data_IF_764414581784
#
_entry.id   IF_764414581784
#
_cell.length_a   1.000
_cell.length_b   1.000
_cell.length_c   1.000
_cell.angle_alpha   90.00
_cell.angle_beta   90.00
_cell.angle_gamma   90.00
#
_symmetry.space_group_name_H-M   'P 1'
#
loop_
_entity.id
_entity.type
_entity.pdbx_description
1 polymer ?
#
# COMPACT_ATOMS: atom_id res chain seq x y z
N UNK A 1 -17.03 8.03 -14.41
CA UNK A 1 -16.01 8.59 -14.16
C UNK A 1 -14.70 8.90 -14.79
N UNK A 2 -14.37 10.24 -14.64
CA UNK A 2 -12.58 10.28 -15.51
C UNK A 2 -11.89 9.84 -15.14
N UNK A 3 -10.78 9.48 -15.99
CA UNK A 3 -9.52 8.77 -15.34
C UNK A 3 -8.91 9.55 -14.20
N UNK A 4 -8.79 10.96 -14.38
CA UNK A 4 -8.22 11.81 -13.15
C UNK A 4 -8.54 11.73 -11.71
N UNK A 5 -9.73 11.05 -12.06
CA UNK A 5 -10.64 11.01 -10.32
C UNK A 5 -9.99 9.85 -9.46
N UNK A 6 -10.01 8.49 -10.71
CA UNK A 6 -9.58 7.36 -10.35
C UNK A 6 -8.00 7.08 -9.31
N UNK A 7 -7.31 8.05 -10.59
CA UNK A 7 -5.75 8.23 -9.52
C UNK A 7 -5.83 8.58 -8.61
N UNK A 8 -6.22 10.06 -8.37
CA UNK A 8 -6.93 10.53 -6.90
C UNK A 8 -7.61 9.97 -5.88
N UNK A 9 -8.30 9.02 -6.10
CA UNK A 9 -8.91 7.89 -4.89
C UNK A 9 -7.66 7.15 -4.59
N UNK A 10 -6.83 6.61 -5.43
CA UNK A 10 -5.83 5.18 -5.16
C UNK A 10 -4.86 6.15 -4.50
N UNK A 11 -4.42 7.30 -4.91
CA UNK A 11 -2.84 8.01 -3.98
C UNK A 11 -3.63 8.53 -2.45
N UNK A 12 -4.96 8.51 -2.38
CA UNK A 12 -5.43 8.92 -1.20
C UNK A 12 -5.33 7.41 -0.03
N UNK A 13 -6.07 6.37 -0.52
CA UNK A 13 -5.99 5.06 -0.38
C UNK A 13 -4.46 4.32 0.20
N UNK A 14 -3.71 4.64 -1.01
CA UNK A 14 -2.09 4.13 -0.23
C UNK A 14 -1.51 4.93 0.71
N UNK A 15 -1.60 6.10 0.41
CA UNK A 15 -1.35 7.34 1.84
C UNK A 15 -2.25 6.87 3.08
N UNK A 16 -3.17 6.85 2.90
CA UNK A 16 -4.00 5.96 4.29
C UNK A 16 -3.58 4.81 4.57
N UNK A 17 -3.28 3.61 4.11
CA UNK A 17 -2.84 2.07 4.14
C UNK A 17 -1.42 2.67 5.09
N UNK A 18 -0.76 3.51 5.28
CA UNK A 18 0.67 3.75 5.63
C UNK A 18 0.04 4.22 7.26
N UNK A 19 -0.91 5.38 7.28
CA UNK A 19 -1.51 5.80 8.96
C UNK A 19 -1.32 4.64 9.87
N UNK A 20 -1.05 5.08 10.95
CA UNK A 20 -1.26 4.43 12.32
C UNK A 20 -2.65 3.89 12.89
N UNK A 21 -3.46 4.93 12.33
CA UNK A 21 -4.88 4.63 12.41
C UNK A 21 -5.42 3.27 11.37
N UNK A 22 -4.62 3.28 10.47
CA UNK A 22 -5.40 2.36 9.02
C UNK A 22 -4.32 1.24 9.30
N UNK A 23 -3.22 0.93 9.61
CA UNK A 23 -2.69 -0.08 9.92
C UNK A 23 -2.63 -0.72 11.32
N UNK A 24 -3.55 -0.27 12.32
CA UNK A 24 -3.73 -0.76 13.51
C UNK A 24 -4.96 -1.36 13.54
N UNK A 25 -6.00 -1.00 13.14
CA UNK A 25 -7.13 -1.41 12.43
C UNK A 25 -7.35 -2.19 11.32
N UNK A 26 -7.23 -4.10 11.82
CA UNK A 26 -7.24 -5.02 11.09
C UNK A 26 -8.35 -5.08 10.37
N UNK A 27 -9.74 -4.30 10.47
CA UNK A 27 -10.76 -4.57 10.05
C UNK A 27 -10.44 -2.96 8.56
N UNK A 28 -9.56 -2.30 8.17
CA UNK A 28 -9.59 -1.65 7.65
C UNK A 28 -8.66 -1.64 6.51
N UNK A 29 -7.21 -2.31 7.21
CA UNK A 29 -6.64 -3.20 6.06
C UNK A 29 -7.41 -4.16 5.48
N UNK A 30 -7.97 -5.12 5.82
CA UNK A 30 -8.63 -6.06 4.84
C UNK A 30 -9.15 -5.77 4.98
N UNK A 31 -9.77 -4.44 4.76
CA UNK A 31 -11.22 -4.37 3.37
C UNK A 31 -10.05 -3.00 1.96
N UNK A 32 -8.89 -2.78 2.41
CA UNK A 32 -8.10 -2.19 1.63
C UNK A 32 -7.41 -3.52 1.13
N UNK A 33 -7.08 -4.60 1.53
CA UNK A 33 -6.40 -5.56 0.89
C UNK A 33 -7.16 -6.68 0.38
N UNK A 34 -6.74 -7.36 -1.41
CA UNK A 34 -7.43 -7.74 -2.28
C UNK A 34 -7.52 -9.36 -1.44
N UNK A 35 -8.02 -10.79 -2.04
CA UNK A 35 -8.13 -11.07 -1.05
C UNK A 35 -6.76 -12.14 -1.42
N UNK A 36 -6.46 -12.00 -3.15
CA UNK A 36 -5.06 -12.64 -3.72
C UNK A 36 -4.07 -11.77 -3.46
N UNK A 37 -4.40 -10.78 -2.31
CA UNK A 37 -2.93 -9.89 -2.10
C UNK A 37 -1.55 -10.45 -2.12
N UNK A 38 -0.49 -10.19 -2.57
CA UNK A 38 1.09 -10.51 -2.13
C UNK A 38 1.42 -9.63 -1.87
N UNK A 39 2.81 -9.14 -0.60
CA UNK A 39 3.33 -8.42 -0.43
C UNK A 39 4.93 -8.96 -0.88
N UNK A 40 6.15 -8.31 -1.28
CA UNK A 40 7.36 -8.55 -1.43
C UNK A 40 8.08 -7.64 -0.96
N UNK A 41 8.44 -7.81 0.74
CA UNK A 41 8.99 -6.48 1.57
C UNK A 41 10.45 -6.63 1.11
N UNK A 42 10.74 -5.35 1.42
CA UNK A 42 12.00 -4.47 0.97
C UNK A 42 13.02 -5.72 1.68
N UNK A 43 12.70 -6.84 2.83
CA UNK A 43 13.84 -7.83 2.64
C UNK A 43 13.52 -8.82 1.90
N UNK A 44 12.78 -8.68 0.65
CA UNK A 44 12.56 -9.85 0.02
C UNK A 44 11.40 -10.87 0.34
N UNK A 45 11.05 -10.73 1.34
CA UNK A 45 10.43 -12.20 2.41
C UNK A 45 8.98 -11.49 1.38
N UNK A 46 8.21 -12.30 1.25
CA UNK A 46 6.66 -12.58 0.60
C UNK A 46 5.76 -12.71 1.54
N UNK A 47 4.58 -11.69 1.81
CA UNK A 47 3.52 -11.56 2.34
C UNK A 47 2.05 -11.71 2.01
N UNK A 48 1.25 -12.70 2.60
CA UNK A 48 0.01 -12.27 2.44
C UNK A 48 -0.85 -11.91 3.03
N UNK A 49 -2.06 -11.95 2.66
CA UNK A 49 -3.26 -10.97 3.74
C UNK A 49 -3.24 -11.45 5.07
N UNK A 50 -3.19 -12.16 5.09
CA UNK A 50 -3.02 -12.81 7.20
C UNK A 50 -1.62 -12.41 7.46
N UNK A 51 -0.65 -12.85 7.13
CA UNK A 51 0.22 -12.32 7.62
C UNK A 51 0.74 -10.57 7.61
N UNK A 52 0.36 -9.96 7.03
CA UNK A 52 0.60 -8.73 6.34
C UNK A 52 -0.38 -7.76 7.67
N UNK A 53 -1.66 -8.45 8.18
CA UNK A 53 -2.56 -8.35 8.91
C UNK A 53 -1.95 -8.31 10.52
N UNK A 54 -0.83 -9.64 10.66
CA UNK A 54 -0.41 -9.89 12.28
C UNK A 54 0.46 -8.68 12.26
N UNK A 55 1.48 -8.71 11.20
CA UNK A 55 2.48 -7.87 10.91
C UNK A 55 1.96 -6.62 11.55
N UNK A 56 1.42 -5.75 10.84
CA UNK A 56 0.66 -4.13 10.83
C UNK A 56 0.21 -4.22 12.31
N UNK A 57 -0.85 -5.28 12.69
CA UNK A 57 -1.38 -5.03 14.20
C UNK A 57 0.23 -4.99 15.74
N UNK A 58 0.88 -6.10 14.86
CA UNK A 58 1.91 -6.18 16.29
C UNK A 58 3.33 -5.13 15.64
N UNK A 59 3.41 -4.38 14.78
CA UNK A 59 4.27 -3.08 14.51
C UNK A 59 4.51 -2.58 15.85
N UNK A 60 6.21 -1.83 16.24
CA UNK A 60 5.89 -0.53 16.69
C UNK A 60 5.27 0.50 16.65
N UNK A 61 5.03 1.31 17.61
CA UNK A 61 4.15 2.57 17.18
C UNK A 61 4.95 3.86 16.69
N UNK A 62 6.43 3.40 17.57
CA UNK A 62 7.94 4.21 17.17
C UNK A 62 8.18 5.49 15.82
N UNK A 63 7.81 5.30 14.94
CA UNK A 63 7.38 5.88 13.96
C UNK A 63 6.90 5.23 12.89
N UNK A 64 6.00 6.44 11.89
CA UNK A 64 5.35 5.94 11.55
C UNK A 64 5.76 6.29 9.66
N UNK A 65 5.25 6.03 8.80
CA UNK A 65 5.91 5.95 8.09
C UNK A 65 5.99 7.63 7.01
N UNK A 66 6.81 7.76 6.51
CA UNK A 66 6.47 8.95 5.55
C UNK A 66 6.52 7.95 4.01
N UNK A 67 5.85 9.23 3.61
CA UNK A 67 5.39 9.32 2.25
C UNK A 67 5.92 10.08 1.13
N UNK A 68 6.83 10.18 0.57
CA UNK A 68 7.31 10.90 -0.52
C UNK A 68 7.27 10.42 -1.97
N UNK A 69 6.87 11.58 -2.80
CA UNK A 69 6.62 11.41 -4.31
C UNK A 69 6.31 10.61 -4.97
N UNK A 70 5.21 10.24 -4.08
CA UNK A 70 3.84 9.70 -4.13
C UNK A 70 3.27 10.10 -5.92
N UNK A 71 3.09 8.88 -6.39
CA UNK A 71 2.38 9.18 -7.67
C UNK A 71 1.88 7.87 -8.21
N UNK A 72 0.46 7.98 -9.40
CA UNK A 72 0.18 7.17 -9.76
C UNK A 72 0.08 7.23 -11.03
N UNK A 73 -0.25 6.05 -12.21
CA UNK A 73 -0.18 5.67 -13.18
C UNK A 73 -1.88 4.52 -13.69
N UNK A 74 -2.51 4.73 -14.22
CA UNK A 74 -3.31 4.25 -14.76
C UNK A 74 -2.94 2.91 -15.98
N UNK A 75 -2.87 1.53 -15.43
CA UNK A 75 -2.67 0.29 -16.74
C UNK A 75 -3.24 0.09 -17.62
N UNK A 76 -4.93 0.11 -16.80
CA UNK A 76 -5.84 -0.22 -17.50
C UNK A 76 -7.20 0.50 -16.61
N UNK A 77 -8.48 0.34 -16.92
CA UNK A 77 -9.54 0.96 -16.94
C UNK A 77 -10.02 0.19 -15.30
N UNK A 78 -9.48 -0.54 -14.99
CA UNK A 78 -9.58 -1.53 -13.89
C UNK A 78 -8.01 -1.11 -12.52
N UNK A 79 -7.04 -0.87 -13.01
CA UNK A 79 -6.16 -1.13 -12.20
C UNK A 79 -5.21 0.64 -12.75
N UNK A 80 -4.75 0.77 -11.53
CA UNK A 80 -3.86 1.96 -10.95
C UNK A 80 -2.30 1.40 -10.04
N UNK A 81 -1.23 1.51 -11.05
CA UNK A 81 0.02 1.46 -10.43
C UNK A 81 0.57 2.63 -9.65
N UNK A 82 0.74 2.68 -8.06
CA UNK A 82 1.36 3.41 -7.49
C UNK A 82 3.12 3.49 -7.30
N UNK A 83 3.51 4.24 -7.50
CA UNK A 83 5.24 4.62 -6.68
C UNK A 83 5.40 5.90 -5.76
N UNK A 84 6.22 5.13 -4.82
CA UNK A 84 6.83 6.48 -4.09
C UNK A 84 7.44 6.13 -3.17
N UNK A 85 8.36 6.60 -2.62
CA UNK A 85 9.41 6.86 -1.66
C UNK A 85 9.15 6.45 -0.14
N UNK A 86 9.49 5.25 0.79
CA UNK A 86 8.92 5.70 1.91
C UNK A 86 10.25 5.82 2.50
N UNK A 87 10.05 6.60 3.83
CA UNK A 87 10.96 6.81 5.08
C UNK A 87 10.93 6.35 6.07
N UNK A 88 11.28 5.70 6.85
CA UNK A 88 11.15 5.28 8.51
C UNK A 88 12.15 4.65 8.97
N UNK A 89 12.59 6.07 10.08
CA UNK A 89 13.98 6.66 10.59
C UNK A 89 15.22 6.25 9.73
N UNK A 90 16.25 5.13 9.70
CA UNK A 90 17.22 5.25 8.81
C UNK A 90 16.96 4.27 7.31
N UNK A 91 15.62 3.43 7.69
CA UNK A 91 15.00 2.56 6.19
C UNK A 91 14.59 3.83 5.55
N UNK A 92 15.13 3.66 4.07
CA UNK A 92 14.04 3.80 3.41
C UNK A 92 13.84 3.25 2.18
N UNK A 93 12.85 2.63 1.36
CA UNK A 93 12.84 1.91 0.19
C UNK A 93 11.82 3.11 -1.02
N UNK A 94 11.84 2.54 -2.23
CA UNK A 94 11.04 2.74 -2.82
C UNK A 94 10.11 1.44 -2.95
N UNK A 95 8.58 1.82 -3.38
CA UNK A 95 7.35 1.03 -2.84
C UNK A 95 6.97 1.27 -4.44
N UNK A 96 6.06 0.13 -5.10
CA UNK A 96 4.98 -0.18 -5.84
C UNK A 96 4.02 -0.76 -5.63
N UNK A 97 2.90 -0.50 -5.64
CA UNK A 97 1.51 -1.11 -5.53
C UNK A 97 0.83 -0.97 -6.80
N UNK A 98 0.28 -2.03 -6.72
CA UNK A 98 -0.92 -2.45 -7.74
C UNK A 98 -2.45 -2.51 -7.07
N UNK A 99 -3.21 -1.74 -7.91
CA UNK A 99 -4.28 -1.32 -7.17
C UNK A 99 -5.42 -1.90 -7.72
N UNK A 100 -6.39 -2.62 -7.79
CA UNK A 100 -7.67 -3.22 -8.69
C UNK A 100 -8.78 -2.71 -8.17
N UNK A 101 -9.67 -2.00 -9.29
CA UNK A 101 -11.06 -1.64 -8.79
C UNK A 101 -12.09 -3.01 -8.83
N UNK A 102 -12.59 -2.68 -7.55
CA UNK A 102 -13.84 -3.80 -7.34
C UNK A 102 -15.23 -3.54 -7.06
N UNK A 103 -16.32 -4.39 -6.72
CA UNK A 103 -17.29 -3.49 -6.73
C UNK A 103 -17.86 -3.00 -5.38
N UNK A 104 -16.66 -3.40 -4.56
CA UNK A 104 -16.52 -2.77 -3.38
C UNK A 104 -15.49 -1.37 -3.08
N UNK A 105 -14.73 -1.31 -4.45
CA UNK A 105 -13.59 0.14 -4.65
C UNK A 105 -12.64 -0.22 -4.80
N UNK A 106 -11.93 0.30 -4.44
CA UNK A 106 -10.05 -0.17 -5.43
C UNK A 106 -9.57 -0.48 -3.52
N UNK A 107 -8.96 -2.01 -4.17
CA UNK A 107 -7.91 -2.69 -3.62
C UNK A 107 -7.28 -2.96 -3.48
N UNK A 108 -5.73 -3.31 -2.89
CA UNK A 108 -4.55 -3.62 -3.06
C UNK A 108 -4.18 -4.79 -3.65
N UNK A 109 -3.90 -5.46 -4.50
CA UNK A 109 -3.74 -6.77 -4.92
C UNK A 109 -2.37 -7.12 -4.89
N UNK A 110 -1.21 -5.83 -4.93
CA UNK A 110 0.19 -6.22 -5.08
C UNK A 110 1.16 -4.65 -4.51
N UNK A 111 1.63 -5.50 -3.57
CA UNK A 111 2.60 -4.44 -2.82
C UNK A 111 4.31 -4.93 -3.04
N UNK A 112 5.28 -4.15 -3.34
CA UNK A 112 7.15 -4.33 -3.55
C UNK A 112 7.74 -3.52 -2.69
N UNK A 113 8.68 -3.66 -2.31
CA UNK A 113 9.35 -2.64 -1.85
C UNK A 113 11.24 -2.90 -2.14
N UNK A 114 11.34 -2.01 -2.49
CA UNK A 114 13.01 -2.14 -2.77
C UNK A 114 13.96 -1.44 -2.15
N UNK A 115 14.83 -1.75 -1.64
CA UNK A 115 16.11 -0.87 -0.44
C UNK A 115 16.25 -0.08 -1.59
N UNK A 116 16.26 1.31 -0.61
CA UNK A 116 17.22 2.47 -1.27
C UNK A 116 18.79 2.64 -0.15
N UNK A 117 19.40 3.08 -1.25
CA UNK A 117 20.78 3.63 -0.45
C UNK A 117 20.59 4.77 0.61
#
# INVERSE_FOLDING_TARGET
MTPGTDVGEVLALERELQTVECRRSSARVLALLAEDFVEIGASGSVWNVASTVESLRNEPIDEGIEVHNLTGRIIDDGYVLTQWDSVRGRRRARRTSLWRRTPIGWQLVHHQGTPLP
#
